data_IF_111675213502
#
_entry.id   IF_111675213502
#
_cell.length_a   1.000
_cell.length_b   1.000
_cell.length_c   1.000
_cell.angle_alpha   90.00
_cell.angle_beta   90.00
_cell.angle_gamma   90.00
#
_symmetry.space_group_name_H-M   'P 1'
#
loop_
_entity.id
_entity.type
_entity.pdbx_description
1 polymer ?
#
# COMPACT_ATOMS: atom_id res chain seq x y z
N UNK A 1 -10.03 6.25 -6.23
CA UNK A 1 -8.48 5.40 -6.11
C UNK A 1 -8.28 5.02 -4.75
N UNK A 2 -7.99 3.78 -4.10
CA UNK A 2 -7.85 3.46 -2.87
C UNK A 2 -7.52 3.95 -1.61
N UNK A 3 -5.92 5.11 -2.21
CA UNK A 3 -5.23 6.15 -1.08
C UNK A 3 -5.32 7.41 -1.65
N UNK A 4 -6.05 8.00 -2.22
CA UNK A 4 -6.38 9.08 -2.96
C UNK A 4 -6.74 10.31 -1.60
N UNK A 5 -7.30 9.91 -0.45
CA UNK A 5 -7.23 10.58 0.85
C UNK A 5 -6.18 11.37 1.69
N UNK A 6 -4.75 10.39 1.24
CA UNK A 6 -3.76 11.14 2.05
C UNK A 6 -3.23 12.08 1.29
N UNK A 7 -3.55 13.38 1.57
CA UNK A 7 -3.42 14.74 0.61
C UNK A 7 -2.08 15.18 0.47
N UNK A 8 -1.04 14.74 1.44
CA UNK A 8 -0.27 15.54 1.84
C UNK A 8 0.97 14.29 1.39
N UNK A 9 0.40 13.11 1.10
CA UNK A 9 1.79 11.82 0.52
C UNK A 9 1.67 11.71 -1.22
N UNK A 10 0.95 12.67 -1.54
CA UNK A 10 0.18 12.52 -3.10
C UNK A 10 0.39 13.92 -3.81
N UNK A 11 0.93 14.75 -2.94
CA UNK A 11 0.70 16.30 -3.41
C UNK A 11 1.53 15.88 -4.56
N UNK A 12 2.80 15.59 -4.78
CA UNK A 12 3.60 15.28 -5.70
C UNK A 12 3.57 13.82 -7.12
N UNK A 13 2.47 13.37 -6.64
CA UNK A 13 2.25 12.07 -7.35
C UNK A 13 1.01 12.20 -8.66
N UNK A 14 1.49 12.54 -9.93
CA UNK A 14 0.83 12.49 -10.94
C UNK A 14 -0.44 11.40 -10.50
N UNK A 15 -1.97 11.45 -10.44
CA UNK A 15 -3.23 10.18 -10.09
C UNK A 15 -3.08 9.53 -11.43
N UNK A 16 -3.14 10.75 -12.64
CA UNK A 16 -2.84 9.42 -14.31
C UNK A 16 -2.06 8.91 -14.26
N UNK A 17 -0.50 8.84 -13.54
CA UNK A 17 0.47 7.43 -12.94
C UNK A 17 -0.17 6.56 -12.41
N UNK A 18 -0.56 6.55 -11.48
CA UNK A 18 -1.52 5.59 -10.85
C UNK A 18 -2.57 5.23 -11.52
N UNK A 19 -3.03 5.79 -12.36
CA UNK A 19 -4.07 5.35 -13.07
C UNK A 19 -3.65 3.72 -14.35
N UNK A 20 -2.11 4.45 -14.88
CA UNK A 20 -1.49 3.80 -15.88
C UNK A 20 -0.68 2.32 -15.50
N UNK A 21 -0.25 2.63 -14.38
CA UNK A 21 0.14 1.67 -13.26
C UNK A 21 -0.96 0.48 -12.80
N UNK A 22 -2.15 1.05 -12.70
CA UNK A 22 -3.37 0.25 -12.54
C UNK A 22 -3.48 -0.80 -13.61
N UNK A 23 -3.49 -0.50 -15.25
CA UNK A 23 -3.83 -1.08 -16.09
C UNK A 23 -3.58 -2.44 -16.22
N UNK A 24 -2.01 -1.97 -15.82
CA UNK A 24 -0.66 -3.09 -16.08
C UNK A 24 -1.11 -4.68 -15.41
N UNK A 25 -2.27 -4.67 -14.84
CA UNK A 25 -2.61 -5.72 -13.81
C UNK A 25 -2.14 -5.90 -12.42
N UNK A 26 -1.64 -7.18 -11.66
CA UNK A 26 -1.86 -7.01 -10.39
C UNK A 26 0.22 -6.39 -9.66
N UNK A 27 0.85 -6.07 -10.90
CA UNK A 27 2.18 -6.54 -10.73
C UNK A 27 1.84 -4.68 -10.61
N UNK A 28 1.16 -4.28 -11.15
CA UNK A 28 1.39 -2.53 -11.58
C UNK A 28 0.40 -1.75 -10.59
N UNK A 29 -0.24 -2.99 -9.55
CA UNK A 29 -1.15 -2.34 -8.52
C UNK A 29 0.02 -2.35 -7.25
N UNK A 30 0.41 -3.89 -7.25
CA UNK A 30 1.76 -3.72 -6.10
C UNK A 30 3.08 -2.57 -6.41
N UNK A 31 3.35 -2.15 -7.45
CA UNK A 31 4.10 -0.98 -7.57
C UNK A 31 3.28 0.96 -7.03
N UNK A 32 1.95 0.87 -7.33
CA UNK A 32 1.42 1.97 -6.80
C UNK A 32 1.05 1.68 -5.17
N UNK A 33 1.25 0.42 -4.79
CA UNK A 33 1.19 0.44 -3.20
C UNK A 33 2.87 0.54 -2.47
N UNK A 34 3.31 0.00 -3.23
CA UNK A 34 4.57 0.16 -2.77
C UNK A 34 5.33 1.55 -2.89
N UNK A 35 5.06 2.62 -3.75
CA UNK A 35 5.07 3.74 -3.81
C UNK A 35 4.50 4.74 -3.19
N UNK A 36 3.61 4.21 -2.91
CA UNK A 36 2.49 4.75 -1.45
C UNK A 36 3.23 4.82 -0.23
N UNK A 37 3.76 3.31 -0.15
CA UNK A 37 4.15 3.23 1.49
C UNK A 37 5.46 3.81 1.77
N UNK A 38 6.70 3.98 0.05
CA UNK A 38 7.73 4.69 0.25
C UNK A 38 7.43 6.22 0.41
N UNK A 39 6.23 7.08 0.15
CA UNK A 39 5.95 8.37 0.15
C UNK A 39 5.11 8.25 1.59
N UNK A 40 4.75 7.20 2.40
CA UNK A 40 3.87 7.46 3.35
C UNK A 40 4.56 7.49 4.65
N UNK A 41 5.39 8.47 5.39
CA UNK A 41 6.14 8.53 6.90
C UNK A 41 5.06 7.40 7.53
N UNK A 42 4.07 7.91 7.63
CA UNK A 42 2.79 7.06 8.04
C UNK A 42 2.78 5.16 8.00
N UNK A 43 2.40 5.33 6.92
CA UNK A 43 2.57 3.89 6.31
C UNK A 43 3.91 3.19 6.32
N UNK A 44 4.84 3.67 6.37
CA UNK A 44 6.28 3.34 6.58
C UNK A 44 6.42 2.44 8.32
N UNK A 45 6.22 3.63 9.11
CA UNK A 45 6.30 3.51 10.40
C UNK A 45 5.07 2.63 10.96
N UNK A 46 3.89 2.24 10.53
CA UNK A 46 2.98 1.78 10.89
C UNK A 46 3.83 -0.26 10.53
N UNK A 47 3.94 0.11 9.38
CA UNK A 47 5.05 -1.37 8.20
C UNK A 47 5.74 -1.51 9.75
N UNK A 48 6.74 -0.72 10.03
CA UNK A 48 7.76 -1.42 10.81
C UNK A 48 7.45 -2.09 12.37
N UNK A 49 6.07 -1.55 12.81
CA UNK A 49 5.49 -1.83 13.80
C UNK A 49 4.67 -2.84 13.70
N UNK A 50 4.07 -2.87 12.64
CA UNK A 50 3.65 -4.82 12.33
C UNK A 50 4.58 -5.67 12.42
N UNK A 51 6.28 -5.23 12.21
CA UNK A 51 6.37 -6.10 12.11
C UNK A 51 7.70 -6.62 13.53
N UNK A 52 7.82 -5.44 13.97
CA UNK A 52 8.40 -5.13 14.95
C UNK A 52 7.85 -6.48 16.08
N UNK A 53 6.19 -5.90 16.38
CA UNK A 53 5.23 -6.82 17.14
C UNK A 53 5.33 -8.69 16.79
N UNK A 54 5.76 -8.69 15.65
CA UNK A 54 5.90 -9.58 15.35
C UNK A 54 6.82 -10.61 15.77
N UNK A 55 6.70 -12.05 16.77
CA UNK A 55 8.05 -12.78 17.22
C UNK A 55 8.05 -13.91 16.25
N UNK A 56 7.65 -14.13 15.54
CA UNK A 56 7.73 -15.59 14.74
C UNK A 56 8.74 -15.12 13.16
N UNK A 57 8.50 -13.98 12.67
CA UNK A 57 9.43 -13.70 11.82
C UNK A 57 10.42 -13.93 11.31
N UNK A 58 10.73 -14.44 10.39
CA UNK A 58 12.12 -15.45 9.81
C UNK A 58 13.02 -14.41 9.21
N UNK A 59 12.92 -12.70 10.23
CA UNK A 59 14.12 -11.82 9.60
C UNK A 59 14.39 -10.94 10.75
N UNK A 60 16.30 -10.57 11.16
CA UNK A 60 15.86 -9.63 12.35
C UNK A 60 15.66 -8.17 11.83
N UNK A 61 15.38 -7.73 12.43
CA UNK A 61 14.62 -6.33 12.56
C UNK A 61 13.15 -5.92 11.78
N UNK A 62 13.33 -4.59 10.61
CA UNK A 62 12.19 -4.26 9.80
C UNK A 62 12.81 -4.00 8.39
N UNK A 63 12.06 -4.45 7.44
CA UNK A 63 12.43 -4.92 6.46
C UNK A 63 10.99 -3.71 5.41
N UNK A 64 11.99 -2.81 4.76
CA UNK A 64 11.17 -1.99 3.84
C UNK A 64 10.71 -2.23 2.54
N UNK A 65 9.81 -1.69 1.70
CA UNK A 65 9.52 -2.39 0.36
C UNK A 65 10.75 -1.76 -0.23
N UNK A 66 10.39 -2.56 -1.50
CA UNK A 66 11.57 -2.60 -2.44
C UNK A 66 10.98 -2.03 -3.77
N UNK A 67 10.98 -0.56 -4.06
CA UNK A 67 10.61 0.24 -5.18
C UNK A 67 11.30 -0.29 -6.59
N UNK A 68 10.52 -0.74 -7.38
CA UNK A 68 11.31 -0.99 -8.70
C UNK A 68 11.77 0.21 -9.82
N UNK A 69 12.58 -0.09 -10.36
CA UNK A 69 12.56 0.79 -11.34
C UNK A 69 13.28 0.28 -12.64
N UNK A 70 12.66 0.92 -13.45
CA UNK A 70 12.54 0.81 -15.14
C UNK A 70 13.78 0.44 -16.22
N UNK A 71 15.07 1.38 -15.36
CA UNK A 71 16.53 1.27 -15.98
C UNK A 71 17.20 0.22 -15.34
N UNK A 72 16.58 -0.93 -14.47
CA UNK A 72 17.19 -1.81 -13.81
C UNK A 72 16.95 -3.31 -13.94
N UNK A 73 17.55 -4.09 -15.46
CA UNK A 73 17.15 -5.50 -15.03
C UNK A 73 16.69 -6.38 -13.66
N UNK A 74 15.38 -7.19 -13.85
CA UNK A 74 14.94 -7.28 -12.61
C UNK A 74 14.39 -6.65 -11.69
N UNK A 75 14.17 -5.12 -11.45
CA UNK A 75 13.57 -4.77 -10.62
C UNK A 75 12.59 -4.87 -9.91
N UNK A 76 11.44 -5.28 -10.86
CA UNK A 76 10.18 -5.62 -10.63
C UNK A 76 10.21 -6.88 -10.17
N UNK A 77 10.86 -7.95 -10.03
CA UNK A 77 11.33 -9.24 -10.15
C UNK A 77 11.23 -9.30 -8.44
N UNK A 78 12.46 -8.10 -7.59
CA UNK A 78 12.95 -7.65 -6.47
C UNK A 78 11.54 -7.17 -5.62
N UNK A 79 10.95 -6.50 -6.25
CA UNK A 79 9.80 -5.83 -5.77
C UNK A 79 8.79 -6.76 -5.43
N UNK A 80 8.54 -7.67 -6.65
CA UNK A 80 7.54 -8.81 -6.16
C UNK A 80 8.54 -9.89 -4.65
N UNK A 81 9.19 -9.97 -4.79
CA UNK A 81 10.25 -11.36 -3.85
C UNK A 81 9.67 -10.46 -2.73
N UNK A 82 10.35 -9.10 -2.31
CA UNK A 82 9.85 -8.23 -1.02
C UNK A 82 8.28 -8.23 -0.85
N UNK A 83 7.65 -8.03 -1.74
CA UNK A 83 5.89 -8.24 -1.37
C UNK A 83 5.52 -9.37 -0.93
N UNK A 84 5.88 -10.67 -1.15
CA UNK A 84 5.60 -11.89 -0.82
C UNK A 84 6.16 -12.11 0.38
N UNK A 85 7.39 -11.58 1.09
CA UNK A 85 8.34 -11.80 2.44
C UNK A 85 7.52 -10.75 2.97
N UNK A 86 6.33 -10.19 2.40
CA UNK A 86 6.39 -9.12 3.45
C UNK A 86 4.46 -9.21 3.47
N UNK A 87 4.03 -9.57 2.90
CA UNK A 87 2.61 -10.56 2.37
C UNK A 87 1.81 -9.73 3.32
N UNK A 88 1.37 -10.43 4.57
CA UNK A 88 0.92 -10.52 5.97
C UNK A 88 0.86 -8.91 6.03
N UNK A 89 1.64 -8.34 6.46
CA UNK A 89 2.00 -7.46 6.78
C UNK A 89 1.35 -5.98 6.05
N UNK A 90 1.56 -6.49 4.79
CA UNK A 90 1.04 -5.43 3.97
C UNK A 90 -0.07 -5.37 3.87
N UNK A 91 -0.88 -6.68 4.01
CA UNK A 91 -2.27 -7.10 4.38
C UNK A 91 -3.26 -6.14 5.09
N UNK A 92 -2.77 -6.33 6.19
CA UNK A 92 -2.92 -5.76 7.52
C UNK A 92 -2.57 -4.15 7.75
N UNK A 93 -1.45 -3.94 6.74
CA UNK A 93 -1.15 -2.15 6.90
C UNK A 93 -2.59 -1.63 5.91
N UNK A 94 -3.25 -2.05 4.61
CA UNK A 94 -4.03 -1.95 4.25
C UNK A 94 -5.39 -2.15 4.30
N UNK A 95 -5.94 -2.99 5.33
CA UNK A 95 -6.85 -3.29 6.53
C UNK A 95 -7.15 -2.00 7.27
N UNK A 96 -6.00 -1.77 8.01
CA UNK A 96 -5.56 -0.72 8.90
C UNK A 96 -6.09 0.79 8.35
N UNK A 97 -5.41 0.86 6.95
CA UNK A 97 -5.66 2.42 6.56
C UNK A 97 -6.79 2.06 5.98
N UNK A 98 -7.34 1.47 5.65
CA UNK A 98 -9.31 1.38 5.34
C UNK A 98 -10.52 1.58 6.08
N UNK A 99 -10.04 0.68 7.43
CA UNK A 99 -10.89 1.05 8.57
C UNK A 99 -10.75 2.39 9.15
N UNK A 100 -9.38 3.28 9.21
CA UNK A 100 -9.50 4.37 9.69
C UNK A 100 -9.83 5.29 8.51
N UNK A 101 -10.14 5.32 7.23
CA UNK A 101 -10.73 5.79 6.49
C UNK A 101 -12.18 6.20 6.15
N UNK A 102 -12.65 4.64 6.43
CA UNK A 102 -14.03 4.64 6.93
C UNK A 102 -14.93 5.50 7.97
N UNK A 103 -13.44 5.07 9.72
CA UNK A 103 -14.18 6.12 10.38
C UNK A 103 -14.12 7.60 10.25
N UNK A 104 -13.22 7.92 9.46
CA UNK A 104 -13.40 9.39 9.24
C UNK A 104 -14.70 10.07 8.20
N UNK A 105 -14.99 8.79 7.42
CA UNK A 105 -16.02 9.13 6.37
C UNK A 105 -17.35 9.02 7.58
N UNK A 106 -17.65 8.39 9.14
CA UNK A 106 -18.66 8.14 9.73
C UNK A 106 -18.53 9.81 10.61
N UNK A 107 -17.47 9.74 10.95
CA UNK A 107 -17.39 10.66 11.58
C UNK A 107 -17.87 11.86 11.03
N UNK A 108 -17.97 12.28 9.85
CA UNK A 108 -18.19 13.46 9.20
C UNK A 108 -19.85 13.46 9.20
N UNK A 109 -20.67 12.63 9.18
CA UNK A 109 -22.33 12.78 9.47
C UNK A 109 -22.82 12.55 8.14
N UNK A 110 -21.77 11.89 7.31
CA UNK A 110 -22.48 11.28 5.84
C UNK A 110 -22.27 9.58 5.52
N UNK A 111 -22.99 8.54 6.00
CA UNK A 111 -22.97 7.50 5.62
C UNK A 111 -23.02 7.18 4.55
N UNK A 112 -22.01 7.24 3.11
CA UNK A 112 -21.89 6.43 2.10
C UNK A 112 -21.44 5.05 2.22
N UNK A 113 -22.52 4.25 2.13
CA UNK A 113 -23.01 2.67 2.03
C UNK A 113 -22.15 2.44 0.43
N UNK A 114 -20.93 2.55 0.77
CA UNK A 114 -19.64 1.64 -0.60
C UNK A 114 -20.46 0.00 -0.04
N UNK A 115 -21.42 -0.27 -1.07
CA UNK A 115 -21.51 -1.56 -0.94
C UNK A 115 -20.39 -1.80 -2.50
N UNK A 116 -19.47 -2.77 -2.07
CA UNK A 116 -18.41 -3.14 -2.89
C UNK A 116 -19.33 -4.67 -3.62
N UNK A 117 -19.41 -4.28 -4.74
CA UNK A 117 -20.55 -5.40 -5.68
C UNK A 117 -19.07 -6.34 -6.15
N UNK A 118 -19.02 -7.64 -5.26
CA UNK A 118 -18.56 -8.85 -6.46
C UNK A 118 -19.28 -8.94 -7.53
N UNK A 119 -18.85 -8.76 -8.35
CA UNK A 119 -19.46 -8.91 -9.77
C UNK A 119 -18.74 -10.52 -10.04
N UNK A 120 -20.10 -11.51 -10.24
CA UNK A 120 -19.59 -13.05 -10.34
C UNK A 120 -19.72 -12.75 -11.74
#
# INVERSE_FOLDING_TARGET
MLFVHDTQALEDLDPDDFNEWTKRGPVGKLHNLVVWINRSNKATVILRRLQGDDPDKNYPGTLDVVLDNCTRWLSQYYMIERAIKLRRYLEELVDITIQSNRKLLNVGGFTLNFRIKVQD
#
